data_IF_877541341334
#
_entry.id   IF_877541341334
#
_cell.length_a   1.000
_cell.length_b   1.000
_cell.length_c   1.000
_cell.angle_alpha   90.00
_cell.angle_beta   90.00
_cell.angle_gamma   90.00
#
_symmetry.space_group_name_H-M   'P 1'
#
loop_
_entity.id
_entity.type
_entity.pdbx_description
1 polymer ?
#
# COMPACT_ATOMS: atom_id res chain seq x y z
N UNK A 1 -13.90 -9.23 -6.34
CA UNK A 1 -13.65 -10.58 -5.80
C UNK A 1 -13.01 -10.11 -4.54
N UNK A 2 -13.61 -11.18 -3.51
CA UNK A 2 -13.08 -10.48 -2.15
C UNK A 2 -11.53 -10.50 -1.99
N UNK A 3 -10.64 -9.93 -1.60
CA UNK A 3 -9.40 -9.52 -1.22
C UNK A 3 -8.40 -9.72 0.22
N UNK A 4 -7.55 -9.77 0.01
CA UNK A 4 -6.89 -9.30 1.44
C UNK A 4 -6.15 -8.38 1.87
N UNK A 5 -6.41 -7.91 2.81
CA UNK A 5 -5.41 -6.42 2.89
C UNK A 5 -4.04 -7.03 3.07
N UNK A 6 -3.28 -6.06 2.59
CA UNK A 6 -2.12 -6.01 2.35
C UNK A 6 -1.02 -4.90 3.53
N UNK A 7 -0.05 -5.58 4.10
CA UNK A 7 0.84 -4.45 4.96
C UNK A 7 1.50 -2.96 3.92
N UNK A 8 1.17 -2.06 3.98
CA UNK A 8 1.21 -0.73 3.33
C UNK A 8 2.61 0.25 4.02
N UNK A 9 2.27 0.38 5.37
CA UNK A 9 2.95 0.77 6.27
C UNK A 9 3.54 0.07 7.76
N UNK A 10 5.04 -0.25 7.64
CA UNK A 10 5.35 -0.65 8.80
C UNK A 10 6.07 -0.10 10.44
N UNK A 11 6.20 -0.77 11.26
CA UNK A 11 6.55 -0.20 12.44
C UNK A 11 5.96 1.61 12.86
N UNK A 12 5.32 2.11 12.88
CA UNK A 12 4.88 3.23 13.60
C UNK A 12 5.03 3.13 14.77
N UNK A 13 5.64 4.27 15.98
CA UNK A 13 5.51 4.74 16.92
C UNK A 13 3.96 4.83 17.65
N UNK A 14 4.12 4.07 18.89
CA UNK A 14 2.64 4.08 20.02
C UNK A 14 2.53 5.43 20.64
N UNK A 15 2.00 6.69 19.93
CA UNK A 15 1.69 7.67 20.84
C UNK A 15 0.25 7.84 21.45
N UNK A 16 -0.32 7.56 22.40
CA UNK A 16 -1.60 8.00 23.17
C UNK A 16 -1.88 8.64 23.66
N UNK A 17 -2.85 9.67 23.59
CA UNK A 17 -4.33 9.17 23.52
C UNK A 17 -4.68 9.39 21.32
N UNK A 18 -3.87 9.88 20.69
CA UNK A 18 -4.61 10.41 19.98
C UNK A 18 -3.45 9.53 17.74
N UNK A 19 -2.58 8.97 18.35
CA UNK A 19 -1.58 8.93 17.58
C UNK A 19 -2.02 9.62 16.16
N UNK A 20 -1.48 10.79 16.22
CA UNK A 20 -0.88 11.88 15.53
C UNK A 20 -0.45 11.03 13.62
N UNK A 21 0.72 9.79 14.32
CA UNK A 21 1.43 9.73 12.81
C UNK A 21 0.88 8.68 12.36
N UNK A 22 -0.08 7.73 13.07
CA UNK A 22 -0.74 6.80 12.08
C UNK A 22 -1.96 7.67 11.47
N UNK A 23 -2.79 8.87 12.09
CA UNK A 23 -3.47 9.54 11.70
C UNK A 23 -3.23 10.45 9.98
N UNK A 24 -2.28 10.79 10.23
CA UNK A 24 -1.29 11.52 9.15
C UNK A 24 -1.10 10.27 7.70
N UNK A 25 -0.56 9.11 8.33
CA UNK A 25 -0.65 8.09 7.04
C UNK A 25 -1.52 7.84 6.61
N UNK A 26 -2.98 7.67 7.04
CA UNK A 26 -4.33 6.91 7.21
C UNK A 26 -4.68 8.18 6.08
N UNK A 27 -4.98 9.48 6.53
CA UNK A 27 -5.07 10.59 5.46
C UNK A 27 -4.74 10.87 4.35
N UNK A 28 -3.32 10.82 4.23
CA UNK A 28 -2.47 10.25 3.16
C UNK A 28 -3.11 9.42 2.07
N UNK A 29 -3.18 8.30 2.22
CA UNK A 29 -3.53 7.23 1.38
C UNK A 29 -4.81 7.20 1.02
N UNK A 30 -5.95 7.85 1.42
CA UNK A 30 -7.44 8.23 1.87
C UNK A 30 -7.70 9.82 0.67
N UNK A 31 -6.79 11.03 0.83
CA UNK A 31 -6.40 11.64 -0.21
C UNK A 31 -6.03 11.50 -1.52
N UNK A 32 -4.50 10.91 -1.20
CA UNK A 32 -4.16 10.12 -2.55
C UNK A 32 -4.84 9.68 -3.62
N UNK A 33 -5.81 8.16 -2.63
CA UNK A 33 -7.05 7.62 -3.34
C UNK A 33 -8.02 8.33 -4.09
N UNK A 34 -8.41 9.11 -3.51
CA UNK A 34 -9.73 10.58 -3.82
C UNK A 34 -9.09 11.27 -4.89
N UNK A 35 -7.84 11.12 -5.29
CA UNK A 35 -7.23 12.32 -6.11
C UNK A 35 -7.28 11.37 -7.44
N UNK A 36 -6.81 9.80 -7.45
CA UNK A 36 -6.72 9.51 -8.42
C UNK A 36 -7.30 8.37 -8.86
N UNK A 37 -8.15 8.11 -8.13
CA UNK A 37 -9.57 6.82 -7.73
C UNK A 37 -10.54 7.21 -9.24
N UNK A 38 -10.65 6.11 -10.09
CA UNK A 38 -11.58 5.85 -10.64
C UNK A 38 -13.16 5.85 -10.18
N UNK A 39 -14.21 6.23 -11.10
CA UNK A 39 -15.74 5.67 -10.62
C UNK A 39 -15.96 4.49 -10.41
N UNK A 40 -16.35 4.15 -9.31
CA UNK A 40 -16.29 2.93 -8.75
C UNK A 40 -15.47 1.92 -8.47
N UNK A 41 -14.44 2.04 -8.78
CA UNK A 41 -12.92 1.68 -7.98
C UNK A 41 -12.70 1.34 -6.65
N UNK A 42 -12.82 0.25 -6.14
CA UNK A 42 -11.89 0.37 -4.58
C UNK A 42 -10.72 0.69 -4.41
N UNK A 43 -9.97 0.78 -3.12
CA UNK A 43 -8.43 0.89 -2.85
C UNK A 43 -8.03 -0.28 -3.46
N UNK A 44 -8.16 -1.41 -2.96
CA UNK A 44 -7.57 -2.57 -3.61
C UNK A 44 -7.35 -2.79 -5.37
N UNK A 45 -8.87 -2.46 -5.90
CA UNK A 45 -8.40 -2.31 -7.40
C UNK A 45 -7.77 -1.15 -8.26
N UNK A 46 -7.68 0.33 -7.07
CA UNK A 46 -6.78 1.06 -7.73
C UNK A 46 -5.61 0.81 -7.23
N UNK A 47 -5.21 -0.23 -6.33
CA UNK A 47 -3.81 -0.40 -6.01
C UNK A 47 -3.02 -1.26 -7.48
N UNK A 48 -4.49 -2.37 -7.49
CA UNK A 48 -4.37 -3.13 -8.63
C UNK A 48 -3.99 -2.59 -10.29
N UNK A 49 -4.68 -1.41 -10.13
CA UNK A 49 -4.58 -0.82 -11.64
C UNK A 49 -3.15 -0.50 -11.88
N UNK A 50 -2.74 0.51 -11.15
CA UNK A 50 -1.89 1.15 -10.90
C UNK A 50 -0.54 0.70 -10.37
N UNK A 51 -0.37 -0.53 -9.81
CA UNK A 51 0.85 -1.04 -9.37
C UNK A 51 1.65 -0.43 -8.16
N UNK A 52 1.73 -1.34 -7.31
CA UNK A 52 2.36 -0.56 -5.80
C UNK A 52 3.57 -0.13 -5.69
N UNK A 53 4.48 0.31 -7.12
CA UNK A 53 5.17 0.88 -7.40
C UNK A 53 4.74 2.43 -7.11
N UNK A 54 3.54 2.37 -8.17
CA UNK A 54 3.05 3.73 -8.40
C UNK A 54 2.54 4.24 -6.92
N UNK A 55 1.57 3.58 -6.33
CA UNK A 55 1.20 3.38 -5.23
C UNK A 55 2.21 4.34 -4.31
N UNK A 56 3.28 3.61 -3.57
CA UNK A 56 4.15 3.90 -3.45
C UNK A 56 4.84 5.55 -3.51
N UNK A 57 5.35 5.57 -4.61
CA UNK A 57 5.08 7.09 -5.73
C UNK A 57 4.60 8.07 -5.06
N UNK A 58 2.65 7.82 -5.36
CA UNK A 58 1.96 8.48 -5.08
C UNK A 58 1.53 9.14 -3.48
N UNK A 59 1.94 8.09 -2.72
CA UNK A 59 1.44 7.78 -1.29
C UNK A 59 2.74 9.03 -0.57
N UNK A 60 3.89 8.76 -1.36
CA UNK A 60 5.51 9.53 -0.87
C UNK A 60 5.67 8.44 0.57
N UNK A 61 5.09 7.46 0.42
CA UNK A 61 5.97 6.29 1.63
C UNK A 61 7.36 5.13 1.23
N UNK A 62 7.36 5.14 2.31
CA UNK A 62 9.13 4.30 1.99
C UNK A 62 8.73 2.71 2.28
N UNK A 63 8.86 2.37 1.26
CA UNK A 63 8.84 0.86 0.45
C UNK A 63 10.50 0.32 1.54
N UNK A 64 9.85 -0.59 2.61
CA UNK A 64 10.90 -1.29 3.26
C UNK A 64 10.85 -2.58 3.31
N UNK A 65 11.53 -3.74 3.87
CA UNK A 65 11.64 -5.19 3.45
C UNK A 65 10.65 -5.89 4.08
N UNK A 66 9.69 -4.81 5.72
CA UNK A 66 8.95 -5.26 5.90
C UNK A 66 7.90 -5.62 4.97
N UNK A 67 7.92 -5.31 3.78
CA UNK A 67 6.20 -5.15 2.72
C UNK A 67 7.00 -6.63 2.32
N UNK A 68 7.79 -6.97 2.21
CA UNK A 68 8.17 -8.42 1.30
C UNK A 68 7.57 -9.48 2.69
N UNK A 69 6.61 -10.49 1.91
CA UNK A 69 6.23 -11.64 2.29
C UNK A 69 7.58 -12.71 2.40
N UNK A 70 8.08 -13.04 3.94
CA UNK A 70 9.13 -13.88 3.89
C UNK A 70 8.53 -15.47 4.90
N UNK A 71 6.87 -15.54 4.61
CA UNK A 71 6.43 -17.06 5.51
C UNK A 71 6.88 -17.96 4.61
N UNK A 72 6.76 -19.02 4.78
CA UNK A 72 7.44 -20.12 4.07
C UNK A 72 6.27 -20.64 2.94
N UNK A 73 5.36 -20.21 2.56
CA UNK A 73 4.16 -20.14 1.14
C UNK A 73 4.70 -17.87 0.27
N UNK A 74 5.43 -17.31 0.84
CA UNK A 74 5.63 -16.38 0.17
C UNK A 74 5.74 -15.99 -1.07
N UNK A 75 6.42 -17.38 -2.01
CA UNK A 75 6.62 -17.03 -3.50
C UNK A 75 5.66 -16.73 -3.98
N UNK A 76 4.52 -17.20 -4.04
CA UNK A 76 3.22 -16.29 -5.26
C UNK A 76 3.23 -14.56 -4.84
N UNK A 77 3.56 -14.45 -4.13
CA UNK A 77 3.45 -12.87 -3.79
C UNK A 77 4.55 -12.00 -4.21
N UNK A 78 5.84 -12.41 -4.43
CA UNK A 78 6.55 -12.07 -5.32
C UNK A 78 6.20 -11.59 -6.52
N UNK A 79 7.33 -10.83 -7.50
CA UNK A 79 7.25 -10.44 -8.91
C UNK A 79 7.40 -11.38 -9.64
N UNK A 80 7.10 -12.37 -10.65
CA UNK A 80 7.49 -13.47 -10.87
C UNK A 80 7.50 -12.65 -12.96
N UNK A 81 7.24 -11.86 -13.52
CA UNK A 81 6.97 -11.54 -14.38
C UNK A 81 8.43 -10.64 -14.35
N UNK A 82 8.69 -9.87 -15.74
CA UNK A 82 9.54 -8.80 -16.25
C UNK A 82 8.63 -7.77 -16.39
N UNK A 83 7.27 -7.50 -16.34
CA UNK A 83 6.69 -6.42 -16.30
C UNK A 83 6.41 -5.81 -15.09
N UNK A 84 7.88 -4.39 -15.06
CA UNK A 84 8.05 -3.64 -14.16
C UNK A 84 7.80 -2.30 -14.52
N UNK A 85 7.15 -1.33 -14.22
CA UNK A 85 7.13 -0.27 -14.21
C UNK A 85 7.98 0.96 -13.89
N UNK A 86 9.04 1.48 -14.74
CA UNK A 86 9.77 2.40 -13.79
C UNK A 86 9.84 3.63 -13.61
#
# INVERSE_FOLDING_TARGET
KPTFHKLAVANLPNNPPHWPEVTEVVRKIVQTYKKDAKHWERVGEWIERIGWNRFFELTDLAFTKHHLDTWTGARKTMNMSAHVHF
#
